data_IF_642014061326
#
_entry.id   IF_642014061326
#
_cell.length_a   1.000
_cell.length_b   1.000
_cell.length_c   1.000
_cell.angle_alpha   90.00
_cell.angle_beta   90.00
_cell.angle_gamma   90.00
#
_symmetry.space_group_name_H-M   'P 1'
#
loop_
_entity.id
_entity.type
_entity.pdbx_description
1 polymer ?
#
# COMPACT_ATOMS: atom_id res chain seq x y z
N UNK A 1 -2.15 6.39 -18.55
CA UNK A 1 -2.18 5.41 -18.97
C UNK A 1 -3.26 4.28 -17.69
N UNK A 2 -4.50 3.66 -18.45
CA UNK A 2 -4.79 2.89 -17.24
C UNK A 2 -4.67 1.51 -17.91
N UNK A 3 -4.41 0.72 -16.51
CA UNK A 3 -4.06 -0.61 -16.33
C UNK A 3 -4.63 -1.48 -15.39
N UNK A 4 -4.95 -2.58 -15.45
CA UNK A 4 -5.23 -3.37 -14.82
C UNK A 4 -4.50 -4.53 -14.34
N UNK A 5 -3.88 -4.66 -13.04
CA UNK A 5 -3.18 -5.91 -12.58
C UNK A 5 -3.90 -6.87 -11.78
N UNK A 6 -3.27 -8.09 -11.47
CA UNK A 6 -3.47 -8.82 -10.27
C UNK A 6 -2.49 -9.14 -9.04
N UNK A 7 -2.96 -8.86 -7.78
CA UNK A 7 -2.37 -8.85 -6.78
C UNK A 7 -2.32 -10.42 -6.50
N UNK A 8 -1.09 -11.42 -5.73
CA UNK A 8 -0.01 -10.43 -5.72
C UNK A 8 1.08 -9.93 -6.99
N UNK A 9 1.62 -9.40 -7.24
CA UNK A 9 2.27 -8.50 -7.66
C UNK A 9 3.78 -9.53 -8.53
N UNK A 10 4.17 -9.75 -9.79
CA UNK A 10 5.73 -9.94 -10.26
C UNK A 10 5.98 -9.15 -10.68
N UNK A 11 7.64 -9.46 -10.36
CA UNK A 11 8.71 -7.88 -11.11
C UNK A 11 8.23 -7.06 -12.02
N UNK A 12 8.18 -8.30 -13.05
CA UNK A 12 7.94 -7.92 -14.41
C UNK A 12 6.42 -7.07 -14.83
N UNK A 13 5.50 -7.25 -14.24
CA UNK A 13 4.23 -6.50 -13.78
C UNK A 13 4.50 -5.01 -13.30
N UNK A 14 5.34 -4.91 -11.79
CA UNK A 14 5.69 -3.58 -11.92
C UNK A 14 6.51 -2.94 -12.33
N UNK A 15 7.88 -3.54 -13.09
CA UNK A 15 8.75 -2.86 -14.23
C UNK A 15 7.79 -2.06 -15.07
N UNK A 16 6.70 -2.26 -15.41
CA UNK A 16 5.82 -1.77 -16.60
C UNK A 16 4.76 -0.37 -15.73
N UNK A 17 5.14 -0.38 -14.78
CA UNK A 17 4.45 0.69 -14.21
C UNK A 17 4.74 1.90 -13.96
N UNK A 18 4.20 3.35 -14.72
CA UNK A 18 4.97 4.41 -14.63
C UNK A 18 4.24 4.89 -13.76
N UNK A 19 4.86 6.33 -12.97
CA UNK A 19 4.76 7.05 -12.12
C UNK A 19 3.47 8.37 -12.86
N UNK A 20 2.30 8.17 -12.21
CA UNK A 20 1.10 9.11 -12.79
C UNK A 20 0.27 7.81 -13.44
N UNK A 21 0.13 6.61 -13.36
CA UNK A 21 -0.61 5.23 -14.28
C UNK A 21 -1.81 5.43 -13.15
N UNK A 22 -3.07 5.34 -13.64
CA UNK A 22 -4.12 4.54 -13.06
C UNK A 22 -3.95 3.50 -13.41
N UNK A 23 -4.41 2.63 -11.85
CA UNK A 23 -4.06 1.23 -11.90
C UNK A 23 -5.39 0.69 -11.28
N UNK A 24 -5.88 -0.69 -11.66
CA UNK A 24 -6.72 -1.46 -10.96
C UNK A 24 -6.63 -2.83 -10.73
N UNK A 25 -6.77 -2.35 -9.10
CA UNK A 25 -6.16 -3.96 -8.64
C UNK A 25 -6.94 -4.64 -8.29
N UNK A 26 -7.23 -6.04 -8.71
CA UNK A 26 -7.99 -7.29 -8.52
C UNK A 26 -6.94 -9.11 -7.76
N UNK A 27 -6.99 -9.31 -6.92
CA UNK A 27 -6.67 -9.97 -6.19
C UNK A 27 -6.43 -9.98 -4.76
N UNK A 28 -5.32 -10.51 -3.82
CA UNK A 28 -4.97 -10.51 -3.14
C UNK A 28 -4.44 -9.38 -2.19
N UNK A 29 -4.63 -8.43 -1.01
CA UNK A 29 -3.77 -7.62 -0.49
C UNK A 29 -4.02 -7.58 0.85
N UNK A 30 -3.16 -7.05 1.67
CA UNK A 30 -3.41 -6.75 2.95
C UNK A 30 -3.60 -5.73 3.63
N UNK A 31 -3.99 -5.49 4.70
CA UNK A 31 -3.81 -4.58 5.30
C UNK A 31 -3.07 -4.38 7.01
N UNK A 32 -2.13 -3.59 7.05
CA UNK A 32 -1.31 -3.14 8.22
C UNK A 32 -1.55 -1.65 8.35
N UNK A 33 -1.27 -1.30 9.75
CA UNK A 33 -1.35 0.55 9.86
C UNK A 33 -0.26 0.40 10.81
N UNK A 34 -0.05 1.30 11.63
CA UNK A 34 0.83 1.54 12.74
C UNK A 34 1.41 0.66 13.58
N UNK A 35 0.52 0.51 14.52
CA UNK A 35 0.69 -0.90 15.39
C UNK A 35 1.06 -2.22 14.85
N UNK A 36 0.39 -2.47 13.95
CA UNK A 36 0.95 -3.88 13.15
C UNK A 36 2.13 -3.90 12.55
N UNK A 37 2.64 -2.63 12.17
CA UNK A 37 4.42 -1.94 11.38
C UNK A 37 5.43 -2.22 12.70
N UNK A 38 5.22 -1.82 13.78
CA UNK A 38 5.58 -1.42 15.06
C UNK A 38 5.90 -3.13 15.29
N UNK A 39 4.99 -3.96 15.36
CA UNK A 39 5.20 -5.11 15.80
C UNK A 39 5.97 -6.22 15.18
N UNK A 40 5.70 -5.65 13.64
CA UNK A 40 6.59 -6.30 12.98
C UNK A 40 7.97 -6.09 12.64
N UNK A 41 8.19 -4.71 12.93
CA UNK A 41 9.53 -3.91 13.20
C UNK A 41 10.36 -4.74 14.56
N UNK A 42 9.35 -4.95 15.41
CA UNK A 42 10.17 -5.52 16.71
C UNK A 42 10.52 -6.75 16.54
N UNK A 43 9.52 -8.00 15.64
CA UNK A 43 9.79 -9.07 15.50
C UNK A 43 11.28 -9.77 14.99
N UNK A 44 11.07 -8.45 13.60
CA UNK A 44 11.91 -8.17 12.91
C UNK A 44 13.76 -8.46 13.94
N UNK A 45 13.28 -7.37 14.51
CA UNK A 45 14.84 -6.70 15.06
C UNK A 45 15.01 -8.18 16.22
N UNK A 46 13.96 -9.24 16.66
CA UNK A 46 14.29 -10.33 17.67
C UNK A 46 14.18 -11.69 16.71
N UNK A 47 14.61 -11.21 15.52
CA UNK A 47 14.50 -12.77 14.50
C UNK A 47 13.60 -13.29 14.93
N UNK A 48 12.43 -12.65 14.85
CA UNK A 48 11.07 -13.78 14.81
C UNK A 48 10.58 -13.69 13.25
N UNK A 49 9.59 -14.45 13.02
CA UNK A 49 8.93 -14.64 12.00
C UNK A 49 7.66 -13.77 11.70
N UNK A 50 7.60 -13.09 10.62
CA UNK A 50 6.20 -12.47 10.13
C UNK A 50 4.55 -13.20 10.11
N UNK A 51 3.98 -12.69 10.67
CA UNK A 51 2.64 -13.19 10.45
C UNK A 51 2.06 -13.50 8.92
N UNK A 52 2.82 -12.78 8.36
CA UNK A 52 2.31 -13.00 6.63
C UNK A 52 3.93 -12.77 5.82
N UNK A 53 3.51 -12.98 4.49
CA UNK A 53 4.92 -13.27 3.71
C UNK A 53 4.63 -12.15 2.92
N UNK A 54 6.18 -11.27 2.76
CA UNK A 54 6.15 -10.17 2.12
C UNK A 54 6.44 -10.15 0.57
N UNK A 55 7.09 -11.34 0.13
CA UNK A 55 7.18 -11.67 -1.59
C UNK A 55 6.06 -11.53 -1.81
N UNK A 56 5.66 -10.74 -3.27
CA UNK A 56 5.50 -10.57 -4.11
C UNK A 56 3.95 -9.68 -3.27
N UNK A 57 3.78 -9.32 -2.62
CA UNK A 57 2.75 -9.25 -1.81
C UNK A 57 2.86 -7.34 -1.77
N UNK A 58 1.44 -6.72 -1.48
CA UNK A 58 0.91 -5.45 -1.30
C UNK A 58 0.60 -5.50 0.45
N UNK A 59 0.63 -3.99 0.73
CA UNK A 59 0.65 -3.69 1.89
C UNK A 59 -0.35 -2.32 1.87
N UNK A 60 -1.96 -2.11 2.24
CA UNK A 60 -2.78 -1.08 2.23
C UNK A 60 -2.26 -0.75 4.14
N UNK A 61 -2.37 0.73 3.81
CA UNK A 61 -2.24 1.47 4.89
C UNK A 61 -3.71 1.70 5.35
N UNK A 62 -4.34 0.72 5.85
CA UNK A 62 -5.51 0.90 6.56
C UNK A 62 -5.95 0.20 7.64
N UNK A 63 -6.77 1.04 8.51
CA UNK A 63 -7.60 0.10 9.63
C UNK A 63 -8.75 0.93 9.20
N UNK A 64 -9.90 -0.26 9.29
CA UNK A 64 -11.14 -0.09 8.34
C UNK A 64 -11.88 0.29 9.98
N UNK A 65 -13.45 1.35 9.62
CA UNK A 65 -14.00 0.91 10.78
C UNK A 65 -14.84 -0.09 10.66
N UNK A 66 -15.61 -0.39 11.86
CA UNK A 66 -16.13 -1.85 12.02
C UNK A 66 -17.20 -1.93 11.19
N UNK A 67 -17.42 -3.43 10.74
CA UNK A 67 -17.97 -3.94 9.36
C UNK A 67 -19.85 -3.29 9.40
N UNK A 68 -20.80 -3.04 8.65
CA UNK A 68 -21.97 -2.84 8.60
C UNK A 68 -22.20 -4.49 8.46
N UNK A 69 -23.37 -4.84 8.62
CA UNK A 69 -24.39 -6.00 7.89
C UNK A 69 -24.06 -6.00 6.87
N UNK A 70 -24.04 -7.33 6.29
CA UNK A 70 -23.84 -7.76 4.48
C UNK A 70 -22.87 -6.84 4.15
N UNK A 71 -22.03 -6.38 5.26
CA UNK A 71 -20.70 -6.04 4.12
C UNK A 71 -19.21 -6.24 5.18
N UNK A 72 -18.12 -6.56 4.04
CA UNK A 72 -17.31 -7.27 4.34
C UNK A 72 -16.32 -6.58 5.27
N UNK A 73 -16.49 -5.02 5.41
CA UNK A 73 -15.72 -4.08 5.59
C UNK A 73 -16.50 -2.70 5.73
N UNK A 74 -15.99 -1.47 7.16
CA UNK A 74 -16.66 -0.82 6.90
C UNK A 74 -15.93 0.36 6.00
N UNK A 75 -15.53 1.68 6.56
CA UNK A 75 -14.82 2.29 5.24
C UNK A 75 -13.46 2.16 5.30
N UNK A 76 -12.79 1.75 4.42
CA UNK A 76 -11.45 1.75 3.80
C UNK A 76 -11.01 2.83 3.46
N UNK A 77 -10.68 3.80 3.68
CA UNK A 77 -10.03 4.91 3.37
C UNK A 77 -8.23 4.80 3.93
N UNK A 78 -7.66 5.44 3.10
CA UNK A 78 -5.89 4.98 3.69
C UNK A 78 -5.50 5.77 4.60
N UNK A 79 -4.43 5.67 5.25
CA UNK A 79 -3.63 6.26 6.10
C UNK A 79 -2.42 6.95 5.38
N UNK A 80 -2.35 7.82 6.09
CA UNK A 80 -0.87 8.76 5.77
C UNK A 80 0.41 8.31 5.90
N UNK A 81 0.79 7.65 5.06
CA UNK A 81 1.92 6.60 4.56
C UNK A 81 3.04 7.17 5.42
N UNK A 82 3.58 8.30 5.41
CA UNK A 82 4.83 9.00 5.90
C UNK A 82 5.10 7.73 7.75
N UNK A 83 3.77 7.79 8.06
CA UNK A 83 3.74 7.17 9.41
C UNK A 83 4.55 6.02 9.45
N UNK A 84 4.16 5.20 8.68
CA UNK A 84 5.13 3.90 8.12
C UNK A 84 6.49 4.36 7.88
N UNK A 85 7.42 5.56 7.27
CA UNK A 85 8.02 4.94 6.41
C UNK A 85 9.39 4.53 7.38
N UNK A 86 9.45 4.64 8.29
CA UNK A 86 10.69 3.96 9.29
C UNK A 86 10.78 2.57 9.45
N UNK A 87 9.72 2.04 9.22
CA UNK A 87 9.27 0.45 8.60
C UNK A 87 9.40 0.19 7.61
N UNK A 88 8.69 0.56 6.22
CA UNK A 88 8.83 0.49 5.03
C UNK A 88 10.13 -0.35 4.86
N UNK A 89 11.25 -0.01 4.81
CA UNK A 89 12.37 -0.66 3.92
C UNK A 89 12.61 -1.77 4.53
N UNK A 90 12.24 -1.94 5.35
CA UNK A 90 12.76 -3.64 6.25
C UNK A 90 11.73 -4.38 5.65
N UNK A 91 10.96 -4.13 5.03
CA UNK A 91 9.56 -5.14 4.63
C UNK A 91 9.97 -4.88 3.11
N UNK A 92 10.56 -4.00 2.51
CA UNK A 92 10.82 -3.55 1.01
C UNK A 92 12.15 -5.09 0.76
N UNK A 93 13.33 -4.92 1.95
CA UNK A 93 14.24 -5.66 1.74
C UNK A 93 13.43 -7.32 2.00
N UNK A 94 12.36 -7.53 2.47
CA UNK A 94 12.13 -8.77 2.45
C UNK A 94 11.43 -9.14 1.12
N UNK A 95 10.88 -8.11 0.02
CA UNK A 95 10.16 -8.64 -0.63
C UNK A 95 9.09 -8.05 -1.10
N UNK A 96 8.77 -7.38 -0.36
CA UNK A 96 7.29 -6.66 -0.24
C UNK A 96 6.90 -6.26 -1.34
N UNK A 97 6.23 -6.42 -2.62
CA UNK A 97 6.45 -5.93 -4.22
C UNK A 97 5.67 -4.16 -3.72
N UNK A 98 4.94 -3.74 -3.22
CA UNK A 98 4.39 -2.35 -3.03
C UNK A 98 3.71 -2.37 -1.57
N UNK A 99 2.98 -0.50 -1.92
CA UNK A 99 2.26 0.08 -0.39
C UNK A 99 1.12 0.77 -1.24
N UNK A 100 0.05 0.61 -0.90
CA UNK A 100 -1.10 1.57 -0.49
C UNK A 100 -1.33 2.53 0.13
N UNK A 101 -1.54 3.79 0.06
CA UNK A 101 -1.64 4.73 1.44
C UNK A 101 -2.08 6.05 0.30
N UNK A 102 -1.77 7.07 1.09
CA UNK A 102 -2.04 8.70 0.89
C UNK A 102 -0.36 9.43 1.08
N UNK A 103 -0.03 10.29 0.63
CA UNK A 103 0.74 11.40 1.36
C UNK A 103 2.33 11.02 0.56
N UNK A 104 3.65 11.86 0.91
CA UNK A 104 4.54 11.79 0.41
C UNK A 104 5.19 10.92 1.19
N UNK A 105 6.42 10.48 0.50
CA UNK A 105 7.06 9.16 1.25
C UNK A 105 8.87 10.04 1.45
N UNK A 106 9.27 9.37 2.47
CA UNK A 106 10.82 10.01 2.80
C UNK A 106 11.41 9.59 1.79
N UNK A 107 13.11 10.16 1.91
CA UNK A 107 13.76 9.64 0.99
C UNK A 107 14.24 8.04 0.93
N UNK A 108 14.17 7.82 2.49
CA UNK A 108 14.68 6.56 2.37
C UNK A 108 14.13 5.29 2.31
N UNK A 109 12.87 5.41 2.11
CA UNK A 109 11.47 4.51 1.19
C UNK A 109 11.70 4.77 -0.21
N UNK A 110 12.20 6.13 -0.92
CA UNK A 110 12.08 5.99 -2.56
C UNK A 110 13.21 5.40 -2.65
N UNK A 111 14.26 5.19 -1.98
CA UNK A 111 15.69 5.27 -2.06
C UNK A 111 15.60 3.01 -1.83
N UNK A 112 14.56 2.77 -1.08
CA UNK A 112 14.53 1.57 -1.13
C UNK A 112 13.53 0.77 -1.74
N UNK A 113 12.39 1.38 -2.51
CA UNK A 113 11.71 1.39 -3.23
C UNK A 113 12.54 1.06 -4.73
N UNK A 114 13.96 2.00 -5.32
CA UNK A 114 14.65 1.63 -6.24
C UNK A 114 15.15 0.87 -6.34
N UNK A 115 15.59 0.37 -5.10
CA UNK A 115 16.75 -0.39 -4.84
C UNK A 115 16.01 -2.15 -5.23
N UNK A 116 14.85 -2.32 -4.41
CA UNK A 116 14.20 -3.40 -4.50
C UNK A 116 13.26 -3.21 -5.77
N UNK A 117 13.06 -2.53 -6.56
CA UNK A 117 12.21 -2.72 -7.85
C UNK A 117 10.73 -2.84 -6.87
N UNK A 118 10.15 -1.81 -6.24
CA UNK A 118 8.98 -1.84 -6.02
C UNK A 118 8.36 -0.57 -6.36
N UNK A 119 6.87 -0.71 -5.76
CA UNK A 119 5.89 0.54 -6.27
C UNK A 119 5.23 1.07 -5.32
N UNK A 120 4.87 2.47 -4.88
CA UNK A 120 4.30 3.00 -4.19
C UNK A 120 2.84 3.51 -4.76
N UNK A 121 1.64 3.07 -4.54
CA UNK A 121 0.00 3.73 -4.88
C UNK A 121 0.00 4.84 -3.91
N UNK A 122 -1.07 5.24 -4.56
CA UNK A 122 -2.10 6.29 -3.60
C UNK A 122 -3.33 5.75 -4.23
N UNK A 123 -4.47 5.46 -3.11
CA UNK A 123 -5.67 4.98 -3.26
C UNK A 123 -6.97 6.20 -3.44
N UNK A 124 -7.44 5.84 -4.99
CA UNK A 124 -8.00 7.03 -5.44
C UNK A 124 -9.53 6.89 -4.75
N UNK A 125 -10.52 7.80 -5.12
CA UNK A 125 -11.89 7.71 -4.78
C UNK A 125 -12.13 8.68 -3.61
N UNK A 126 -11.17 9.33 -2.92
CA UNK A 126 -11.57 10.03 -1.64
C UNK A 126 -12.11 9.84 -0.42
N UNK A 127 -13.55 8.87 -0.59
CA UNK A 127 -14.06 8.37 0.55
C UNK A 127 -13.65 7.14 0.73
N UNK A 128 -13.43 6.48 2.07
CA UNK A 128 -13.22 5.40 2.25
C UNK A 128 -14.63 4.58 2.02
N UNK A 129 -15.68 5.02 2.30
CA UNK A 129 -17.05 4.13 1.64
C UNK A 129 -16.97 3.26 0.20
N UNK A 130 -16.46 4.73 -0.80
CA UNK A 130 -16.40 4.18 -2.27
C UNK A 130 -15.11 2.93 -2.78
N UNK A 131 -14.14 3.12 -1.32
CA UNK A 131 -13.23 2.01 -1.71
C UNK A 131 -13.57 0.52 -0.80
N UNK A 132 -14.42 0.59 -0.42
CA UNK A 132 -14.51 -0.22 0.45
C UNK A 132 -15.60 -1.10 -0.48
N UNK A 133 -16.37 -0.93 -1.39
CA UNK A 133 -17.07 -1.17 -2.36
C UNK A 133 -16.15 -2.01 -3.25
N UNK A 134 -15.10 -1.99 -3.61
CA UNK A 134 -13.62 -3.06 -4.11
C UNK A 134 -13.38 -4.03 -3.19
N UNK A 135 -13.61 -3.93 -2.29
CA UNK A 135 -13.19 -5.24 -1.34
C UNK A 135 -14.77 -6.64 -1.10
N UNK A 136 -13.98 -8.03 -1.69
CA UNK A 136 -15.09 -8.83 -1.68
C UNK A 136 -15.07 -9.15 -0.23
N UNK A 137 -14.14 -9.47 0.13
CA UNK A 137 -14.09 -9.76 1.49
C UNK A 137 -12.38 -9.87 1.96
N UNK A 138 -13.10 -9.60 3.99
CA UNK A 138 -11.93 -9.24 4.92
C UNK A 138 -11.80 -10.70 5.83
N UNK A 139 -10.49 -10.69 6.30
CA UNK A 139 -10.17 -11.80 7.27
C UNK A 139 -9.37 -11.25 7.81
N UNK A 140 -9.53 -11.34 8.97
CA UNK A 140 -8.08 -11.32 10.31
C UNK A 140 -7.24 -12.04 10.34
N UNK A 141 -6.16 -12.14 9.87
CA UNK A 141 -4.95 -12.96 9.40
C UNK A 141 -3.87 -13.27 10.65
N UNK A 142 -3.86 -12.42 11.61
CA UNK A 142 -2.72 -11.65 12.49
C UNK A 142 -3.19 -10.84 13.37
N UNK A 143 -2.31 -10.70 14.80
CA UNK A 143 -2.49 -9.28 15.42
C UNK A 143 -4.09 -8.86 15.70
N UNK A 144 -5.04 -10.07 16.30
CA UNK A 144 -6.45 -9.31 16.28
C UNK A 144 -6.65 -8.72 17.87
N UNK A 145 -6.09 -8.89 18.37
CA UNK A 145 -5.77 -7.67 19.58
C UNK A 145 -5.61 -6.55 19.32
N UNK A 146 -5.16 -6.10 18.20
CA UNK A 146 -4.80 -4.79 17.94
C UNK A 146 -6.07 -4.16 17.51
N UNK A 147 -7.25 -5.05 17.15
CA UNK A 147 -8.88 -4.23 16.31
C UNK A 147 -8.67 -4.29 15.49
N UNK A 148 -9.00 -2.51 15.12
CA UNK A 148 -8.69 -2.20 13.64
C UNK A 148 -7.89 -2.34 12.72
N UNK A 149 -6.78 -2.24 13.48
CA UNK A 149 -5.29 -2.32 13.23
C UNK A 149 -4.52 -3.79 13.16
N UNK A 150 -6.00 -4.83 13.42
CA UNK A 150 -5.47 -6.04 13.23
C UNK A 150 -4.80 -6.08 11.30
N UNK A 151 -3.68 -7.30 11.10
CA UNK A 151 -3.27 -7.81 9.80
C UNK A 151 -4.57 -8.02 9.17
N UNK A 152 -5.03 -7.88 8.15
CA UNK A 152 -6.19 -8.42 7.54
C UNK A 152 -5.76 -8.73 5.98
N UNK A 153 -6.53 -9.77 5.62
CA UNK A 153 -5.97 -10.56 4.39
C UNK A 153 -7.70 -9.73 3.35
N UNK A 154 -7.26 -9.08 2.72
CA UNK A 154 -8.58 -8.66 1.40
C UNK A 154 -8.53 -9.56 0.11
N UNK A 155 -9.59 -9.65 -0.17
CA UNK A 155 -10.08 -10.03 -1.75
C UNK A 155 -10.90 -8.87 -2.39
N UNK A 156 -9.92 -8.51 -3.38
CA UNK A 156 -10.21 -7.14 -3.97
C UNK A 156 -10.66 -7.23 -5.44
N UNK A 157 -11.27 -6.30 -6.28
CA UNK A 157 -11.91 -6.27 -7.48
C UNK A 157 -11.90 -5.26 -8.02
N UNK A 158 -10.79 -4.88 -9.04
CA UNK A 158 -10.85 -3.12 -9.62
C UNK A 158 -10.50 -2.37 -8.73
N UNK A 159 -9.59 -2.60 -7.75
CA UNK A 159 -9.73 -1.92 -6.82
C UNK A 159 -8.73 -0.15 -7.38
N UNK A 160 -9.04 1.39 -6.94
CA UNK A 160 -8.38 1.89 -7.50
C UNK A 160 -7.31 2.68 -6.97
N UNK A 161 -6.32 2.33 -8.00
CA UNK A 161 -5.05 3.69 -6.96
C UNK A 161 -4.37 3.73 -8.19
N UNK A 162 -3.55 5.17 -7.83
CA UNK A 162 -3.15 5.79 -9.00
C UNK A 162 -1.15 4.90 -8.04
N UNK A 163 -0.40 5.31 -9.02
CA UNK A 163 1.14 5.48 -9.36
C UNK A 163 1.75 6.21 -8.95
N UNK A 164 2.24 6.57 -7.75
CA UNK A 164 2.61 7.40 -6.96
C UNK A 164 4.21 7.62 -7.48
N UNK A 165 5.24 6.73 -6.83
CA UNK A 165 6.63 6.09 -7.21
C UNK A 165 6.98 4.67 -7.72
N UNK A 166 7.18 5.06 -8.55
CA UNK A 166 7.78 3.63 -9.95
C UNK A 166 9.38 3.37 -9.40
N UNK A 167 9.41 2.29 -10.07
CA UNK A 167 10.80 1.45 -9.59
C UNK A 167 11.94 2.77 -10.37
N UNK A 168 12.09 3.56 -10.82
CA UNK A 168 12.64 4.18 -11.53
C UNK A 168 13.18 5.47 -10.43
N UNK A 169 12.23 5.88 -9.38
CA UNK A 169 12.33 6.84 -8.15
C UNK A 169 11.56 7.96 -8.84
N UNK A 170 10.57 8.06 -10.13
CA UNK A 170 10.08 8.79 -10.30
C UNK A 170 8.17 9.05 -9.38
N UNK A 171 8.34 10.06 -9.07
CA UNK A 171 7.43 10.66 -7.64
C UNK A 171 6.41 11.77 -8.44
N UNK A 172 5.44 11.21 -8.53
CA UNK A 172 4.19 11.75 -9.18
C UNK A 172 3.99 13.77 -8.60
N UNK A 173 4.13 13.21 -6.89
CA UNK A 173 4.21 14.87 -6.14
C UNK A 173 5.50 15.78 -6.91
N UNK A 174 6.45 15.37 -6.72
CA UNK A 174 7.49 16.03 -7.33
C UNK A 174 7.40 16.32 -8.54
N UNK A 175 7.26 15.75 -9.53
CA UNK A 175 6.63 15.78 -11.01
C UNK A 175 5.50 17.22 -10.81
N UNK A 176 4.36 17.00 -10.27
CA UNK A 176 3.51 17.95 -9.94
C UNK A 176 3.73 19.36 -9.49
N UNK A 177 4.64 19.23 -8.08
CA UNK A 177 5.55 20.47 -7.47
C UNK A 177 6.12 21.27 -8.95
N UNK A 178 6.78 20.61 -9.81
CA UNK A 178 7.99 20.92 -10.99
C UNK A 178 7.39 21.44 -11.77
N UNK A 179 5.77 20.98 -12.34
CA UNK A 179 4.88 21.62 -13.25
C UNK A 179 4.62 22.90 -12.64
N UNK A 180 3.70 22.94 -11.42
CA UNK A 180 2.93 23.55 -11.24
C UNK A 180 3.55 25.14 -10.66
N UNK A 181 5.02 25.02 -10.06
CA UNK A 181 5.55 25.55 -9.62
C UNK A 181 6.43 26.75 -10.84
N UNK A 182 6.48 26.17 -11.99
CA UNK A 182 7.04 27.06 -12.80
C UNK A 182 6.10 28.33 -13.72
N UNK A 183 4.66 27.84 -13.32
CA UNK A 183 3.51 28.65 -13.63
C UNK A 183 3.03 29.47 -13.04
N UNK A 184 3.82 29.59 -11.96
CA UNK A 184 3.79 30.70 -10.65
C UNK A 184 5.30 31.97 -11.07
N UNK A 185 5.92 31.86 -11.51
CA UNK A 185 6.58 32.44 -12.28
C UNK A 185 6.31 33.19 -13.64
#
# INVERSE_FOLDING_TARGET
MERHITAPLTKEAIKELQSGDYVYITGTIYTARDAAHKRMYEALGQNQELPLEMKDNLIYYMGPSPAREGRPIGSAGPTTSSRMDKYAPSLLDLGLAGMIGKGKRSKEVKDSIVKNGCVYFAAVGGAGALLSKSIISSEVIAYDDLGTEAIRKLEVENFPVIVVIDTKGNDLYETAVKEFGNEEK
#
